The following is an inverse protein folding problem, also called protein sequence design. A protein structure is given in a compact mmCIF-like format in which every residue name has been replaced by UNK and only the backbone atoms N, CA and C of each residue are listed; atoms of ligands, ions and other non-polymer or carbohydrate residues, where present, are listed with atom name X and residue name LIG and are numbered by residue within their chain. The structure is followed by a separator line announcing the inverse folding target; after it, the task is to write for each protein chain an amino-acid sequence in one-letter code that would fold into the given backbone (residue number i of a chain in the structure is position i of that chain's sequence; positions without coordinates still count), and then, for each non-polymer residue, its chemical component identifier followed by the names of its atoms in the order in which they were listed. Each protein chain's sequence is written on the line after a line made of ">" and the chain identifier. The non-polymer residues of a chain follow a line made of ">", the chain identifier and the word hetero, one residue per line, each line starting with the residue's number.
data_IF_325267582549
#
_entry.id   IF_325267582549
#
_cell.length_a   1.000
_cell.length_b   1.000
_cell.length_c   1.000
_cell.angle_alpha   90.00
_cell.angle_beta   90.00
_cell.angle_gamma   90.00
#
_symmetry.space_group_name_H-M   'P 1'
#
loop_
_entity.id
_entity.type
_entity.pdbx_description
1 polymer ?
#
# COMPACT_ATOMS: atom_id res chain seq x y z
N UNK A 1 4.30 31.26 -1.67
CA UNK A 1 5.14 31.27 -1.75
C UNK A 1 6.05 29.89 -1.88
N UNK A 2 6.87 29.93 -3.34
CA UNK A 2 7.56 28.67 -2.76
C UNK A 2 8.59 28.59 -1.96
N UNK A 3 7.83 27.94 -1.00
CA UNK A 3 9.49 27.11 -0.09
C UNK A 3 10.49 26.49 -0.31
N UNK A 4 11.17 26.79 -0.62
CA UNK A 4 12.86 25.97 -0.63
C UNK A 4 12.72 25.68 -2.20
N UNK A 5 14.09 25.43 -2.96
CA UNK A 5 15.09 24.94 -3.96
C UNK A 5 15.09 23.54 -3.90
N UNK A 6 12.83 22.76 -4.00
CA UNK A 6 12.88 21.46 -4.13
C UNK A 6 12.90 21.06 -6.06
N UNK A 7 14.01 20.45 -6.18
CA UNK A 7 13.74 20.11 -7.46
C UNK A 7 12.44 19.34 -7.64
N UNK A 8 11.70 19.85 -9.16
CA UNK A 8 10.51 19.20 -9.32
C UNK A 8 10.54 17.15 -9.54
N UNK A 9 9.94 17.05 -8.74
CA UNK A 9 9.77 15.08 -8.81
C UNK A 9 8.99 14.81 -9.60
N UNK A 10 9.14 13.57 -10.31
CA UNK A 10 8.03 12.73 -10.55
C UNK A 10 7.33 11.82 -10.10
N UNK A 11 6.40 12.18 -10.01
CA UNK A 11 5.05 11.15 -9.68
C UNK A 11 4.41 10.28 -10.48
N UNK A 12 4.31 8.92 -10.15
CA UNK A 12 3.11 8.14 -10.82
C UNK A 12 2.13 8.33 -9.70
N UNK A 13 0.83 8.40 -10.30
CA UNK A 13 -0.33 8.14 -9.73
C UNK A 13 -1.32 6.80 -10.41
N UNK A 14 -1.25 5.99 -9.64
CA UNK A 14 -2.10 4.75 -10.02
C UNK A 14 -3.44 4.38 -9.53
N UNK A 15 -4.80 4.99 -10.25
CA UNK A 15 -6.15 4.88 -10.04
C UNK A 15 -7.12 5.00 -10.78
N UNK A 16 -8.09 3.97 -10.92
CA UNK A 16 -8.67 4.12 -12.19
C UNK A 16 -10.14 5.19 -12.13
N UNK A 17 -10.12 6.33 -11.66
CA UNK A 17 -11.30 7.01 -11.46
C UNK A 17 -10.85 8.48 -11.74
N UNK A 18 -10.84 8.87 -12.89
CA UNK A 18 -10.29 10.05 -13.52
C UNK A 18 -10.70 11.31 -12.78
N UNK A 19 -11.61 11.75 -12.00
CA UNK A 19 -12.09 12.56 -11.35
C UNK A 19 -10.73 12.91 -10.03
N UNK A 20 -10.36 11.81 -9.44
CA UNK A 20 -8.85 11.29 -8.73
C UNK A 20 -8.16 11.49 -9.05
N UNK A 21 -7.51 11.17 -10.51
CA UNK A 21 -6.31 11.43 -11.08
C UNK A 21 -6.36 13.23 -11.50
N UNK A 22 -7.58 13.67 -11.78
CA UNK A 22 -7.36 15.35 -12.28
C UNK A 22 -7.48 16.07 -10.57
N UNK A 23 -7.75 15.55 -9.24
CA UNK A 23 -7.19 16.35 -8.11
C UNK A 23 -6.00 15.98 -7.90
N UNK A 24 -5.52 14.79 -8.00
CA UNK A 24 -3.98 14.60 -7.82
C UNK A 24 -3.10 15.57 -8.50
N UNK A 25 -3.78 15.73 -9.45
CA UNK A 25 -2.72 16.77 -10.60
C UNK A 25 -2.68 18.33 -9.95
N UNK A 26 -3.77 18.27 -9.76
CA UNK A 26 -3.60 19.80 -9.11
C UNK A 26 -3.13 20.04 -8.04
N UNK A 27 -3.05 18.79 -6.85
CA UNK A 27 -2.15 19.11 -5.78
C UNK A 27 -1.02 19.27 -6.16
N UNK A 28 -0.20 17.84 -7.13
CA UNK A 28 1.51 17.05 -6.96
C UNK A 28 1.35 18.74 -8.04
N UNK A 29 1.23 19.15 -8.70
CA UNK A 29 1.66 20.53 -9.93
C UNK A 29 1.06 21.81 -9.01
N UNK A 30 0.61 21.84 -8.02
CA UNK A 30 0.33 23.07 -7.14
C UNK A 30 1.85 22.99 -6.24
N UNK A 31 2.39 21.73 -5.67
CA UNK A 31 3.38 21.34 -5.21
C UNK A 31 4.97 21.85 -5.64
N UNK A 32 4.69 21.80 -7.51
CA UNK A 32 5.91 22.12 -8.10
C UNK A 32 6.38 20.59 -8.74
N UNK A 33 5.54 19.67 -8.54
CA UNK A 33 6.18 18.43 -8.69
C UNK A 33 5.52 18.37 -10.48
N UNK A 34 6.10 17.18 -11.12
CA UNK A 34 5.01 16.39 -12.27
C UNK A 34 4.42 15.08 -11.83
N UNK A 35 3.54 14.79 -12.88
CA UNK A 35 2.47 14.05 -12.74
C UNK A 35 2.58 13.10 -13.68
N UNK A 36 2.51 11.47 -13.92
CA UNK A 36 1.63 10.89 -14.69
C UNK A 36 0.75 9.84 -14.63
N UNK A 37 -0.14 10.33 -15.10
CA UNK A 37 -1.38 9.61 -14.48
C UNK A 37 -1.41 8.05 -15.50
N UNK A 38 -1.98 7.41 -14.55
CA UNK A 38 -2.14 5.93 -15.21
C UNK A 38 -3.37 4.96 -14.62
N UNK A 39 -4.54 5.00 -15.56
CA UNK A 39 -5.61 3.76 -15.05
C UNK A 39 -4.74 2.45 -15.62
N UNK A 40 -4.94 1.83 -14.59
CA UNK A 40 -4.32 0.76 -14.51
C UNK A 40 -4.36 -0.66 -15.03
N UNK A 41 -3.33 -1.28 -15.59
CA UNK A 41 -3.52 -2.32 -16.17
C UNK A 41 -2.50 -3.40 -14.96
N UNK A 42 -3.14 -5.03 -14.84
CA UNK A 42 -2.47 -5.91 -14.09
C UNK A 42 -0.84 -6.24 -14.20
N UNK A 43 -0.67 -6.02 -15.40
CA UNK A 43 1.05 -6.69 -15.78
C UNK A 43 2.23 -5.51 -16.53
N UNK A 44 1.60 -4.42 -16.20
CA UNK A 44 3.05 -3.35 -16.55
C UNK A 44 3.78 -2.94 -15.93
N UNK A 45 4.16 -3.74 -14.41
CA UNK A 45 5.99 -3.24 -14.10
C UNK A 45 6.27 -2.70 -14.64
N UNK A 46 6.66 -3.07 -15.83
CA UNK A 46 7.53 -2.56 -17.24
C UNK A 46 7.28 -1.26 -17.23
N UNK A 47 5.87 -0.62 -17.19
CA UNK A 47 5.63 0.69 -17.04
C UNK A 47 6.36 1.41 -15.77
N UNK A 48 6.16 0.71 -14.79
CA UNK A 48 6.98 1.67 -13.18
C UNK A 48 8.70 2.09 -13.80
N UNK A 49 9.01 0.63 -14.22
CA UNK A 49 10.31 0.35 -14.49
C UNK A 49 10.95 1.65 -15.81
N UNK A 50 10.00 1.77 -16.92
CA UNK A 50 10.29 2.67 -18.07
C UNK A 50 10.36 3.96 -17.54
N UNK A 51 9.27 4.42 -16.58
CA UNK A 51 8.61 5.82 -16.56
C UNK A 51 9.79 6.30 -15.28
N UNK A 52 10.49 5.56 -14.51
CA UNK A 52 11.37 5.44 -12.94
C UNK A 52 11.13 7.00 -12.18
N UNK A 53 9.77 6.89 -11.60
CA UNK A 53 9.51 7.76 -10.83
C UNK A 53 9.91 7.96 -9.56
N UNK A 54 9.66 9.51 -8.80
CA UNK A 54 10.36 9.68 -7.46
C UNK A 54 9.84 8.88 -6.22
N UNK A 55 8.45 8.66 -6.87
CA UNK A 55 7.31 8.62 -6.25
C UNK A 55 6.03 7.70 -6.63
N UNK A 56 5.55 6.92 -5.98
CA UNK A 56 4.11 6.01 -6.34
C UNK A 56 3.42 6.51 -5.81
N UNK A 57 2.03 6.83 -5.75
CA UNK A 57 1.08 6.90 -5.09
C UNK A 57 -0.43 6.23 -6.38
N UNK A 58 -0.77 5.33 -5.25
CA UNK A 58 -1.51 3.88 -5.40
C UNK A 58 -2.68 3.89 -5.08
N UNK A 59 -3.57 3.29 -5.45
CA UNK A 59 -5.13 3.16 -4.81
C UNK A 59 -4.77 1.63 -4.63
N UNK A 60 -5.45 0.89 -3.26
CA UNK A 60 -5.66 -0.24 -3.75
C UNK A 60 -6.92 -0.98 -3.67
N UNK A 61 -7.86 -0.18 -4.11
CA UNK A 61 -9.05 -0.49 -4.64
C UNK A 61 -9.14 0.06 -6.23
N UNK A 62 -8.94 -0.72 -6.97
CA UNK A 62 -9.11 -0.70 -8.48
C UNK A 62 -9.79 -1.69 -9.00
N UNK A 63 -10.87 -1.29 -9.89
CA UNK A 63 -11.24 -2.24 -10.72
C UNK A 63 -12.25 -2.83 -10.30
N UNK A 64 -12.84 -4.39 -10.25
CA UNK A 64 -14.08 -5.28 -9.96
C UNK A 64 -13.36 -5.89 -8.28
N UNK A 65 -11.99 -6.45 -8.38
CA UNK A 65 -11.39 -6.75 -7.66
C UNK A 65 -10.55 -5.89 -6.24
N UNK A 66 -10.46 -5.70 -5.54
CA UNK A 66 -9.98 -4.91 -3.90
C UNK A 66 -8.67 -5.55 -4.09
N UNK A 67 -7.97 -6.46 -4.79
CA UNK A 67 -6.62 -6.73 -4.44
C UNK A 67 -5.56 -6.68 -5.79
N UNK A 68 -5.77 -5.65 -6.71
CA UNK A 68 -5.11 -5.33 -8.04
C UNK A 68 -4.17 -4.35 -8.13
N UNK A 69 -4.61 -3.63 -6.84
CA UNK A 69 -3.30 -2.71 -6.86
C UNK A 69 -2.64 -3.15 -5.53
N UNK A 70 -3.02 -3.75 -4.51
CA UNK A 70 -2.04 -4.71 -3.71
C UNK A 70 -0.67 -5.95 -4.21
N UNK A 71 -1.73 -6.55 -5.43
CA UNK A 71 -0.68 -7.15 -6.19
C UNK A 71 0.42 -6.36 -6.80
N UNK A 72 0.15 -5.08 -7.21
CA UNK A 72 1.29 -4.20 -7.95
C UNK A 72 1.98 -3.66 -6.81
N UNK A 73 1.45 -3.68 -5.86
CA UNK A 73 2.45 -2.93 -4.54
C UNK A 73 3.59 -3.55 -3.90
N UNK A 74 2.77 -5.29 -4.36
CA UNK A 74 4.07 -6.44 -3.81
C UNK A 74 5.10 -6.42 -5.24
N UNK A 75 4.71 -6.35 -6.33
CA UNK A 75 5.82 -6.48 -7.74
C UNK A 75 6.35 -5.66 -7.52
N UNK A 76 5.98 -4.07 -6.95
CA UNK A 76 7.36 -3.15 -6.93
C UNK A 76 8.02 -3.18 -5.88
N UNK A 77 7.78 -3.62 -4.83
CA UNK A 77 8.48 -3.84 -3.25
C UNK A 77 9.57 -5.54 -3.70
N UNK A 78 9.02 -6.22 -4.41
CA UNK A 78 9.84 -7.33 -5.07
C UNK A 78 10.21 -7.24 -6.02
N UNK A 79 10.37 -5.86 -7.08
CA UNK A 79 11.49 -6.04 -8.14
C UNK A 79 12.63 -5.34 -7.92
N UNK A 80 14.00 -5.71 -8.23
CA UNK A 80 15.25 -4.96 -7.46
C UNK A 80 15.35 -3.45 -8.67
N UNK A 81 14.65 -2.95 -9.71
CA UNK A 81 14.53 -1.95 -10.19
C UNK A 81 13.39 -1.09 -9.63
N UNK A 82 12.55 -2.06 -9.13
CA UNK A 82 11.18 -0.49 -8.29
C UNK A 82 11.07 -0.04 -7.31
N UNK A 83 11.98 -1.78 -6.30
CA UNK A 83 12.10 -1.61 -4.23
C UNK A 83 12.40 -0.71 -3.66
N UNK A 84 13.01 0.14 -4.17
CA UNK A 84 13.87 1.37 -3.54
C UNK A 84 12.91 2.96 -3.47
N UNK A 85 11.85 2.77 -4.76
CA UNK A 85 10.81 3.36 -4.65
C UNK A 85 9.87 3.64 -3.78
N UNK A 86 9.85 5.27 -3.55
CA UNK A 86 8.66 5.39 -2.39
C UNK A 86 7.35 5.02 -2.60
N UNK A 87 6.41 4.87 -1.60
CA UNK A 87 5.01 4.25 -2.49
C UNK A 87 4.27 4.84 -0.80
N UNK A 88 2.98 5.66 -1.73
CA UNK A 88 2.20 5.88 -1.04
C UNK A 88 0.53 5.26 -1.32
N UNK A 89 -0.11 4.75 -0.37
CA UNK A 89 -0.98 4.09 -0.93
C UNK A 89 -2.65 5.04 -0.03
N UNK A 90 -3.26 5.28 -1.11
CA UNK A 90 -4.25 6.23 -0.48
C UNK A 90 -5.82 4.77 -0.65
N UNK A 91 -6.45 5.09 0.58
CA UNK A 91 -7.49 3.77 0.58
C UNK A 91 -8.44 3.88 1.41
N UNK A 92 -9.51 3.74 0.59
CA UNK A 92 -10.74 3.67 1.80
C UNK A 92 -11.30 2.31 2.66
N UNK A 93 -9.80 1.49 2.01
CA UNK A 93 -10.14 -0.10 3.27
C UNK A 93 -9.14 -0.09 4.12
N UNK A 94 -10.16 0.88 5.37
CA UNK A 94 -9.49 0.98 6.52
C UNK A 94 -9.11 -0.52 6.98
N UNK A 95 -9.88 -1.61 7.46
CA UNK A 95 -9.88 -2.72 7.93
C UNK A 95 -8.88 -3.56 6.97
N UNK A 96 -8.88 -3.72 5.55
CA UNK A 96 -7.39 -4.37 5.23
C UNK A 96 -6.27 -3.58 5.45
N UNK A 97 -6.23 -2.31 5.64
CA UNK A 97 -5.34 -1.06 5.64
C UNK A 97 -4.62 -1.87 7.17
N UNK A 98 -5.44 -2.29 8.45
CA UNK A 98 -5.02 -2.65 9.52
C UNK A 98 -4.58 -3.68 9.56
N UNK A 99 -5.35 -4.60 9.10
CA UNK A 99 -4.50 -5.88 9.00
C UNK A 99 -3.21 -6.33 8.54
N UNK A 100 -2.76 -5.32 7.67
CA UNK A 100 -1.30 -5.22 6.33
C UNK A 100 -0.54 -4.23 6.99
N UNK A 101 -0.94 -4.03 8.39
CA UNK A 101 -0.03 -2.85 8.99
C UNK A 101 1.23 -2.97 8.95
N UNK A 102 1.49 -4.21 9.41
CA UNK A 102 3.04 -4.71 9.38
C UNK A 102 3.73 -5.06 8.50
N UNK A 103 3.04 -5.41 7.49
CA UNK A 103 3.79 -5.36 6.12
C UNK A 103 3.98 -3.98 5.52
N UNK A 104 3.23 -3.46 5.44
CA UNK A 104 3.24 -1.87 5.24
C UNK A 104 4.36 -1.05 5.75
N UNK A 105 4.69 -1.05 7.04
CA UNK A 105 5.57 -0.43 8.21
C UNK A 105 7.20 -1.11 7.80
N UNK A 106 6.91 -2.46 7.09
CA UNK A 106 8.24 -3.11 7.23
C UNK A 106 8.83 -3.13 6.24
N UNK A 107 8.08 -2.38 4.95
CA UNK A 107 7.96 -2.61 3.41
C UNK A 107 8.30 -0.72 3.15
N UNK A 108 8.03 -0.55 4.71
CA UNK A 108 8.45 1.68 4.34
C UNK A 108 7.50 2.30 3.31
N UNK A 109 6.08 2.10 3.42
CA UNK A 109 5.07 2.20 2.88
C UNK A 109 4.17 2.71 3.59
N UNK A 110 4.05 4.20 2.95
CA UNK A 110 3.40 5.36 3.82
C UNK A 110 1.40 4.96 2.86
N UNK A 111 0.63 5.25 4.29
CA UNK A 111 -0.90 5.06 4.01
C UNK A 111 -1.77 6.53 4.18
N UNK A 112 -2.37 6.69 3.75
CA UNK A 112 -3.58 7.80 3.27
C UNK A 112 -4.33 7.18 3.66
N UNK A 113 -5.58 6.98 4.52
CA UNK A 113 -7.09 6.72 4.28
C UNK A 113 -8.03 7.71 3.72
N UNK A 114 -8.75 7.28 3.07
CA UNK A 114 -10.11 8.19 2.25
C UNK A 114 -11.20 8.32 3.43
N UNK A 115 -12.09 9.13 3.63
CA UNK A 115 -11.19 10.51 3.02
C UNK A 115 -10.26 11.26 4.24
N UNK A 116 -9.65 11.84 2.69
CA UNK A 116 -8.58 12.98 3.69
C UNK A 116 -8.41 14.07 3.32
N UNK A 117 -7.45 15.31 4.34
CA UNK A 117 -7.94 16.36 3.55
C UNK A 117 -6.31 16.77 2.70
N UNK A 118 -6.42 17.62 1.99
CA UNK A 118 -5.35 17.74 0.95
C UNK A 118 -3.89 17.93 1.63
N UNK A 119 -4.03 19.09 2.69
CA UNK A 119 -2.36 19.22 3.80
C UNK A 119 -2.45 17.58 4.20
N UNK A 120 -3.07 16.91 4.66
CA UNK A 120 -2.44 15.54 4.81
C UNK A 120 -1.61 14.42 3.70
N UNK A 121 -2.37 14.63 2.89
CA UNK A 121 -1.40 13.97 1.51
C UNK A 121 -0.12 15.19 1.26
N UNK A 122 -0.33 15.93 1.08
CA UNK A 122 0.70 16.91 1.02
C UNK A 122 1.96 16.60 1.86
N UNK A 123 1.47 16.54 2.96
CA UNK A 123 2.46 16.18 4.04
C UNK A 123 2.71 14.90 3.77
N UNK A 124 2.37 14.00 3.73
CA UNK A 124 2.70 12.72 3.25
C UNK A 124 3.63 12.45 1.65
N UNK A 125 3.57 13.30 0.35
CA UNK A 125 4.10 13.53 -0.46
C UNK A 125 5.33 13.93 -0.06
N UNK A 126 5.16 14.96 0.85
CA UNK A 126 6.66 15.71 1.69
C UNK A 126 7.41 14.77 2.14
N UNK A 127 7.07 13.77 3.11
CA UNK A 127 7.79 12.92 3.89
C UNK A 127 8.37 11.66 2.93
N UNK A 128 7.51 11.45 2.07
CA UNK A 128 8.09 9.90 1.17
C UNK A 128 9.16 10.56 0.18
N UNK A 129 8.91 12.13 -0.55
CA UNK A 129 10.68 12.38 -1.10
C UNK A 129 11.64 12.80 0.04
N UNK A 130 11.38 13.07 1.16
CA UNK A 130 12.83 13.49 1.74
C UNK A 130 12.98 12.08 2.77
N UNK A 131 12.44 11.41 2.74
CA UNK A 131 13.19 10.19 3.05
C UNK A 131 14.55 9.49 2.39
N UNK A 132 15.55 9.55 3.32
CA UNK A 132 16.41 8.81 2.76
C UNK A 132 16.39 7.67 2.00
N UNK A 133 16.51 7.12 1.19
CA UNK A 133 16.12 5.72 0.95
C UNK A 133 16.47 4.80 1.55
N UNK A 134 15.71 4.17 2.43
CA UNK A 134 16.21 2.78 3.03
C UNK A 134 16.33 1.58 2.23
N UNK A 135 17.32 1.29 2.06
CA UNK A 135 17.57 0.22 1.13
C UNK A 135 16.83 -1.06 2.05
N UNK A 136 15.93 -2.05 1.29
CA UNK A 136 14.77 -2.42 1.98
C UNK A 136 15.44 -4.26 2.07
N UNK A 137 16.84 -3.73 1.30
CA UNK A 137 17.90 -5.13 1.23
C UNK A 137 18.25 -5.39 2.33
N UNK A 138 17.79 -4.39 4.19
CA UNK A 138 18.55 -4.70 5.24
C UNK A 138 16.93 -5.37 6.33
N UNK A 139 16.02 -5.55 5.37
CA UNK A 139 14.82 -5.97 6.42
C UNK A 139 14.12 -7.19 6.04
N UNK A 140 14.79 -7.68 5.06
CA UNK A 140 13.75 -9.06 4.56
C UNK A 140 14.37 -10.06 5.03
N UNK A 141 15.31 -10.08 6.19
CA UNK A 141 15.70 -10.94 7.24
C UNK A 141 15.28 -11.63 8.41
N UNK A 142 13.99 -10.98 8.59
CA UNK A 142 13.26 -10.95 9.69
C UNK A 142 11.73 -10.96 10.05
N UNK A 143 11.20 -10.93 8.44
CA UNK A 143 9.75 -11.39 8.49
C UNK A 143 9.24 -12.79 8.89
N UNK A 144 9.14 -13.45 10.51
CA UNK A 144 8.68 -14.39 10.05
C UNK A 144 7.49 -14.46 9.75
N UNK A 145 6.71 -15.84 9.13
CA UNK A 145 5.10 -15.41 8.44
C UNK A 145 4.45 -15.65 9.95
N UNK A 146 3.23 -15.11 10.03
CA UNK A 146 2.44 -15.02 11.11
C UNK A 146 2.43 -16.88 10.95
N UNK A 147 2.76 -16.65 12.11
CA UNK A 147 2.49 -17.86 13.16
C UNK A 147 0.92 -18.51 13.60
N UNK A 148 0.95 -19.64 12.54
CA UNK A 148 -0.34 -20.06 12.83
C UNK A 148 -0.70 -20.35 13.52
N UNK A 149 -1.52 -19.48 14.38
CA UNK A 149 -2.61 -19.86 16.08
C UNK A 149 -3.21 -21.28 15.91
N UNK A 150 -3.09 -22.23 16.44
CA UNK A 150 -3.10 -23.64 16.09
C UNK A 150 -4.46 -22.89 16.91
N UNK A 151 -5.69 -23.31 16.06
CA UNK A 151 -6.81 -23.76 16.77
C UNK A 151 -6.79 -24.73 17.43
N UNK A 152 -6.72 -24.50 18.90
CA UNK A 152 -7.27 -25.60 20.15
C UNK A 152 -8.23 -26.59 19.56
N UNK A 153 -7.83 -27.88 19.57
CA UNK A 153 -8.84 -29.08 19.14
C UNK A 153 -10.68 -28.61 20.23
N UNK A 154 -11.57 -28.46 20.38
CA UNK A 154 -12.25 -28.48 21.35
C UNK A 154 -12.47 -29.77 21.52
N UNK A 155 -12.24 -30.07 22.71
CA UNK A 155 -12.68 -31.24 23.40
C UNK A 155 -14.09 -31.54 23.57
N UNK A 156 -14.27 -31.94 22.88
CA UNK A 156 -15.88 -32.82 22.79
C UNK A 156 -15.92 -33.30 24.41
N UNK A 157 -15.99 -32.75 25.76
CA UNK A 157 -16.47 -33.38 26.54
C UNK A 157 -17.30 -34.96 25.75
N UNK A 158 -17.12 -35.92 26.47
CA UNK A 158 -17.94 -37.49 26.73
C UNK A 158 -18.65 -37.52 27.58
N UNK A 159 -19.41 -37.39 27.21
CA UNK A 159 -21.46 -37.85 27.59
C UNK A 159 -21.55 -38.84 27.42
N UNK A 160 -20.85 -39.71 28.84
CA UNK A 160 -21.03 -40.93 29.32
C UNK A 160 -22.91 -41.18 29.26
N UNK A 161 -23.63 -41.26 28.60
CA UNK A 161 -25.34 -41.52 29.26
C UNK A 161 -25.21 -42.81 28.96
N UNK A 162 -25.04 -43.07 30.74
CA UNK A 162 -25.78 -44.00 31.47
C UNK A 162 -27.17 -44.23 30.90
N UNK A 163 -27.40 -45.51 30.60
CA UNK A 163 -28.60 -46.18 30.47
C UNK A 163 -29.07 -46.55 31.78
N UNK A 164 -30.26 -46.14 32.38
CA UNK A 164 -30.71 -46.93 33.61
C UNK A 164 -31.69 -48.30 32.96
N UNK A 165 -31.52 -49.36 33.34
CA UNK A 165 -32.39 -50.34 32.67
C UNK A 165 -33.80 -50.32 33.81
N UNK A 166 -34.46 -50.98 33.36
CA UNK A 166 -36.37 -51.38 33.72
C UNK A 166 -36.43 -52.56 33.95
N UNK A 167 -37.00 -52.70 35.19
CA UNK A 167 -37.11 -53.69 35.64
C UNK A 167 -38.58 -54.33 35.18
#
# INVERSE_FOLDING_TARGET
>A
MPTADHKPQHVLVVNDTEEILDLFRDILEGMGHRMTAWSFSPDDLAKVTEIKPDLVILDLMMGATELQGWALLQKIRMSPPTEDIPVIVCSAATNWVREQEGWLTANAVKVVLKPFKVAHLEHAIEQALDLPMVTASANLAEAEPPSDKTVRPVEQGDGSHEAAKPN
#
